data_IF_952007806138
#
_entry.id   IF_952007806138
#
_cell.length_a   1.000
_cell.length_b   1.000
_cell.length_c   1.000
_cell.angle_alpha   90.00
_cell.angle_beta   90.00
_cell.angle_gamma   90.00
#
_symmetry.space_group_name_H-M   'P 1'
#
loop_
_entity.id
_entity.type
_entity.pdbx_description
1 polymer ?
#
# COMPACT_ATOMS: atom_id res chain seq x y z
N UNK A 1 0.23 -1.97 21.73
CA UNK A 1 0.42 -0.87 21.20
C UNK A 1 1.21 -2.08 20.31
N UNK A 2 0.77 -1.85 18.77
CA UNK A 2 1.60 -2.76 18.01
C UNK A 2 2.50 -1.42 16.78
N UNK A 3 3.77 -1.53 17.37
CA UNK A 3 4.79 -1.15 16.52
C UNK A 3 4.99 -1.24 14.89
N UNK A 4 4.99 -0.38 14.33
CA UNK A 4 5.05 -0.21 12.90
C UNK A 4 6.33 -0.37 11.87
N UNK A 5 7.17 -1.04 12.72
CA UNK A 5 8.73 -1.41 12.84
C UNK A 5 8.21 -2.95 13.27
N UNK A 6 8.04 -4.02 13.21
CA UNK A 6 8.00 -5.37 14.22
C UNK A 6 8.90 -5.88 14.55
N UNK A 7 9.24 -5.70 13.18
CA UNK A 7 10.65 -6.74 12.41
C UNK A 7 11.99 -5.85 11.98
N UNK A 8 12.11 -4.68 12.19
CA UNK A 8 12.99 -4.31 11.82
C UNK A 8 13.45 -3.74 10.57
N UNK A 9 12.17 -3.96 9.62
CA UNK A 9 12.50 -4.24 8.09
C UNK A 9 12.42 -2.65 7.82
N UNK A 10 12.11 -2.25 8.46
CA UNK A 10 11.78 -0.60 7.65
C UNK A 10 12.99 0.58 8.04
N UNK A 11 13.16 1.06 6.68
CA UNK A 11 13.88 2.38 7.55
C UNK A 11 13.11 3.62 8.02
N UNK A 12 14.36 3.94 9.29
CA UNK A 12 13.79 4.93 9.91
C UNK A 12 15.10 5.90 10.95
N UNK A 13 14.90 7.32 10.12
CA UNK A 13 15.91 8.23 10.84
C UNK A 13 15.13 9.62 11.28
N UNK A 14 13.74 9.15 11.95
CA UNK A 14 13.01 10.04 12.39
C UNK A 14 13.22 11.50 11.65
N UNK A 15 13.54 11.53 10.12
CA UNK A 15 14.03 12.56 9.48
C UNK A 15 13.31 12.33 7.73
N UNK A 16 13.78 13.36 7.17
CA UNK A 16 13.39 13.89 5.62
C UNK A 16 13.49 12.25 4.85
N UNK A 17 14.79 11.43 4.94
CA UNK A 17 15.01 10.28 4.57
C UNK A 17 13.66 9.40 4.78
N UNK A 18 13.06 9.13 6.48
CA UNK A 18 12.39 8.03 6.37
C UNK A 18 10.72 8.26 5.50
N UNK A 19 10.77 9.85 5.48
CA UNK A 19 9.45 10.29 4.58
C UNK A 19 9.48 10.07 2.81
N UNK A 20 10.86 9.81 2.26
CA UNK A 20 11.39 9.72 1.08
C UNK A 20 11.03 7.98 0.94
N UNK A 21 11.81 7.34 1.63
CA UNK A 21 11.76 5.92 1.64
C UNK A 21 10.29 5.33 1.85
N UNK A 22 9.05 5.95 3.04
CA UNK A 22 8.15 5.37 2.49
C UNK A 22 7.09 5.62 1.35
N UNK A 23 7.68 6.76 0.97
CA UNK A 23 7.09 7.14 -0.62
C UNK A 23 7.10 6.50 -1.55
N UNK A 24 8.49 6.22 -1.65
CA UNK A 24 9.12 5.06 -2.59
C UNK A 24 8.29 3.69 -2.23
N UNK A 25 8.16 3.08 -1.04
CA UNK A 25 7.86 1.48 -0.91
C UNK A 25 6.51 1.91 -1.12
N UNK A 26 5.67 2.72 -1.38
CA UNK A 26 4.49 2.96 -1.15
C UNK A 26 3.95 2.69 -2.65
N UNK A 27 4.67 3.68 -3.21
CA UNK A 27 4.91 3.58 -4.89
C UNK A 27 4.80 1.90 -5.48
N UNK A 28 5.66 1.58 -4.93
CA UNK A 28 6.11 0.16 -5.06
C UNK A 28 5.17 -0.89 -4.55
N UNK A 29 4.35 -0.68 -3.57
CA UNK A 29 3.79 -1.58 -2.61
C UNK A 29 2.44 -2.25 -3.39
N UNK A 30 2.54 -2.80 -4.85
CA UNK A 30 1.59 -3.59 -5.13
C UNK A 30 2.43 -4.91 -5.92
N UNK A 31 1.00 -6.00 -5.77
CA UNK A 31 1.12 -6.89 -6.67
C UNK A 31 2.40 -8.07 -6.69
N UNK A 32 2.42 -8.82 -5.73
CA UNK A 32 3.70 -9.36 -5.54
C UNK A 32 3.68 -11.22 -6.44
N UNK A 33 2.63 -11.37 -7.44
CA UNK A 33 2.25 -12.52 -7.92
C UNK A 33 2.72 -12.27 -9.20
N UNK A 34 3.16 -13.61 -9.81
CA UNK A 34 3.40 -14.47 -9.60
C UNK A 34 4.23 -15.18 -9.10
N UNK A 35 5.29 -14.08 -8.52
CA UNK A 35 6.34 -15.06 -7.68
C UNK A 35 6.16 -15.64 -5.99
N UNK A 36 6.35 -16.53 -6.14
CA UNK A 36 6.03 -17.08 -4.33
C UNK A 36 6.53 -16.77 -3.45
N UNK A 37 8.37 -16.38 -3.97
CA UNK A 37 9.71 -16.10 -2.91
C UNK A 37 9.31 -14.79 -2.60
N UNK A 38 8.49 -13.49 -3.48
CA UNK A 38 8.53 -12.04 -3.39
C UNK A 38 7.38 -11.35 -2.39
N UNK A 39 7.13 -11.07 -1.39
CA UNK A 39 6.31 -10.78 -0.64
C UNK A 39 6.95 -8.96 -0.09
N UNK A 40 5.87 -8.53 0.75
CA UNK A 40 6.22 -7.01 1.43
C UNK A 40 7.53 -6.69 1.76
N UNK A 41 7.84 -7.78 2.88
CA UNK A 41 9.23 -7.78 3.80
C UNK A 41 10.08 -7.63 3.03
N UNK A 42 10.39 -8.37 1.46
CA UNK A 42 11.50 -8.07 0.62
C UNK A 42 11.85 -6.80 0.20
N UNK A 43 11.01 -6.35 -0.04
CA UNK A 43 10.54 -5.15 -0.94
C UNK A 43 11.26 -3.97 0.22
N UNK A 44 10.22 -4.13 1.57
CA UNK A 44 11.03 -2.75 2.60
C UNK A 44 12.60 -3.06 2.96
N UNK A 45 12.81 -4.84 2.80
CA UNK A 45 14.18 -4.53 3.44
C UNK A 45 15.01 -4.37 2.60
N UNK A 46 14.92 -4.64 1.10
CA UNK A 46 15.63 -4.41 0.12
C UNK A 46 16.02 -2.72 -0.37
N UNK A 47 14.73 -2.36 -0.23
CA UNK A 47 14.72 -0.52 0.15
C UNK A 47 15.58 -0.05 1.11
N UNK A 48 15.44 -0.60 2.36
CA UNK A 48 16.07 -0.20 3.31
C UNK A 48 17.49 -0.11 3.37
N UNK A 49 17.81 -1.46 2.96
CA UNK A 49 19.43 -1.71 3.05
C UNK A 49 20.20 -1.04 1.51
N UNK A 50 19.13 -0.54 0.23
CA UNK A 50 19.76 0.04 -0.19
C UNK A 50 19.71 1.55 -0.08
N UNK A 51 19.23 2.10 0.97
CA UNK A 51 19.20 3.56 1.76
C UNK A 51 20.48 3.25 2.38
N UNK A 52 20.38 2.71 3.65
CA UNK A 52 21.25 2.08 4.12
C UNK A 52 23.16 2.36 3.22
N UNK A 53 23.11 1.63 2.26
CA UNK A 53 24.40 2.14 1.55
C UNK A 53 24.15 2.81 0.86
N UNK A 54 23.50 3.62 0.53
CA UNK A 54 23.46 5.06 -0.45
C UNK A 54 22.80 5.90 -0.32
N UNK A 55 22.77 6.73 0.86
CA UNK A 55 21.56 7.86 1.15
C UNK A 55 21.02 8.56 0.21
N UNK A 56 21.36 8.60 -0.96
CA UNK A 56 21.08 9.36 -2.39
C UNK A 56 20.27 8.43 -3.21
N UNK A 57 20.12 7.38 -2.76
CA UNK A 57 19.82 5.97 -3.98
C UNK A 57 18.27 6.48 -4.26
N UNK A 58 17.14 7.23 -3.28
CA UNK A 58 15.86 7.78 -3.82
C UNK A 58 15.83 8.83 -3.97
N UNK A 59 16.97 9.67 -4.28
CA UNK A 59 16.57 10.95 -5.02
C UNK A 59 16.25 11.20 -6.34
N UNK A 60 15.65 12.00 -6.44
CA UNK A 60 14.37 12.64 -7.22
C UNK A 60 15.20 12.08 -8.57
N UNK A 61 16.24 12.57 -9.20
CA UNK A 61 16.88 12.83 -10.30
C UNK A 61 17.37 10.92 -10.53
N UNK A 62 17.76 10.29 -9.85
CA UNK A 62 18.29 9.08 -9.40
C UNK A 62 17.20 7.93 -10.09
N UNK A 63 15.83 8.27 -9.09
CA UNK A 63 14.87 7.50 -9.30
C UNK A 63 13.82 7.43 -10.79
N UNK A 64 14.19 8.60 -11.96
CA UNK A 64 13.78 8.86 -13.11
C UNK A 64 14.58 8.15 -13.64
N UNK A 65 15.90 7.16 -13.37
CA UNK A 65 16.95 6.89 -14.36
C UNK A 65 16.92 5.51 -14.13
N UNK A 66 16.56 4.84 -13.07
CA UNK A 66 16.28 3.65 -12.51
C UNK A 66 15.38 2.80 -13.93
N UNK A 67 16.39 1.55 -13.88
CA UNK A 67 16.18 0.13 -14.66
C UNK A 67 15.37 -1.04 -14.19
N UNK A 68 14.90 -1.74 -14.50
CA UNK A 68 14.41 -2.92 -14.00
C UNK A 68 15.18 -3.94 -13.33
N UNK A 69 16.78 -3.86 -14.34
CA UNK A 69 17.66 -4.73 -13.32
C UNK A 69 18.27 -4.01 -12.59
N UNK A 70 18.45 -2.36 -12.56
CA UNK A 70 18.68 -1.87 -11.28
C UNK A 70 17.77 -1.95 -9.98
N UNK A 71 16.90 -1.94 -10.32
CA UNK A 71 15.36 -1.69 -9.47
C UNK A 71 15.90 -3.58 -8.59
N UNK A 72 15.92 -4.35 -9.79
CA UNK A 72 16.31 -5.91 -9.00
C UNK A 72 17.44 -6.10 -8.27
N UNK A 73 18.42 -4.94 -8.83
CA UNK A 73 19.62 -5.10 -7.93
C UNK A 73 19.76 -4.50 -6.78
N UNK A 74 19.01 -3.14 -6.25
CA UNK A 74 18.53 -2.76 -4.98
C UNK A 74 17.73 -3.80 -4.47
N UNK A 75 17.23 -4.51 -5.00
CA UNK A 75 16.21 -5.26 -3.90
C UNK A 75 17.08 -6.64 -3.66
N UNK A 76 18.31 -6.98 -3.99
CA UNK A 76 18.90 -8.16 -4.38
C UNK A 76 18.34 -9.03 -4.91
N UNK A 77 17.51 -9.18 -5.48
CA UNK A 77 16.43 -10.11 -6.42
C UNK A 77 16.57 -10.76 -7.67
N UNK A 78 17.01 -12.37 -7.60
CA UNK A 78 17.57 -12.58 -8.41
C UNK A 78 16.89 -13.19 -10.31
N UNK A 79 15.96 -12.48 -9.98
CA UNK A 79 14.80 -12.61 -11.14
C UNK A 79 13.87 -11.81 -11.37
N UNK A 80 13.44 -11.44 -12.76
CA UNK A 80 12.79 -10.36 -13.08
C UNK A 80 10.99 -10.28 -11.61
N UNK A 81 10.91 -8.92 -11.28
CA UNK A 81 9.90 -8.87 -10.50
C UNK A 81 8.60 -8.91 -11.29
N UNK A 82 7.63 -8.87 -10.70
CA UNK A 82 6.32 -9.16 -10.80
C UNK A 82 6.16 -7.49 -11.39
N UNK A 83 5.48 -7.14 -12.54
CA UNK A 83 4.91 -5.87 -13.24
C UNK A 83 6.04 -4.85 -13.39
N UNK A 84 7.63 -5.91 -13.46
CA UNK A 84 8.74 -4.57 -13.77
C UNK A 84 8.75 -3.44 -13.76
N UNK A 85 8.52 -3.46 -15.25
CA UNK A 85 8.41 -1.95 -15.92
C UNK A 85 7.18 -1.22 -15.57
N UNK A 86 6.11 -1.32 -14.52
CA UNK A 86 5.47 -1.11 -14.50
C UNK A 86 5.95 0.04 -12.62
N UNK A 87 6.77 -1.30 -12.07
CA UNK A 87 7.46 -0.34 -11.02
C UNK A 87 8.22 0.47 -11.59
N UNK A 88 9.04 0.13 -12.69
CA UNK A 88 10.01 1.54 -13.33
C UNK A 88 9.01 2.53 -13.61
N UNK A 89 8.00 2.53 -14.20
CA UNK A 89 7.51 3.51 -14.64
C UNK A 89 6.86 4.23 -13.34
N UNK A 90 6.64 4.00 -12.20
CA UNK A 90 6.24 4.63 -11.09
C UNK A 90 7.22 5.16 -10.36
N UNK A 91 8.49 4.48 -10.27
CA UNK A 91 9.54 4.90 -9.92
C UNK A 91 10.12 6.78 -10.73
N UNK A 92 10.20 6.30 -11.99
CA UNK A 92 10.04 7.80 -12.74
C UNK A 92 8.91 8.77 -12.72
N UNK A 93 7.97 8.22 -12.77
CA UNK A 93 6.74 9.32 -12.22
C UNK A 93 7.15 9.80 -10.87
N UNK A 94 7.41 9.36 -9.95
CA UNK A 94 7.96 9.31 -8.04
C UNK A 94 8.65 10.85 -8.59
N UNK A 95 9.88 10.19 -9.32
CA UNK A 95 11.09 11.27 -9.77
C UNK A 95 10.71 12.57 -10.16
N UNK A 96 10.03 12.66 -11.10
CA UNK A 96 10.32 13.35 -12.50
C UNK A 96 9.22 14.65 -11.02
N UNK A 97 7.99 14.06 -10.74
CA UNK A 97 6.79 14.66 -10.57
C UNK A 97 7.11 15.09 -8.46
N UNK A 98 8.27 14.61 -7.81
CA UNK A 98 9.02 15.30 -7.02
C UNK A 98 10.01 16.77 -7.10
N UNK A 99 10.75 16.27 -8.48
CA UNK A 99 11.50 17.16 -8.68
C UNK A 99 10.97 18.53 -8.81
N UNK A 100 9.57 18.26 -10.04
CA UNK A 100 9.05 19.47 -10.48
C UNK A 100 7.95 20.43 -9.56
N UNK A 101 7.49 19.83 -8.52
CA UNK A 101 6.54 20.34 -7.80
C UNK A 101 6.89 20.27 -6.22
N UNK A 102 7.87 19.74 -5.44
CA UNK A 102 8.19 19.43 -4.45
C UNK A 102 10.12 19.44 -4.13
N UNK A 103 10.66 19.36 -4.78
CA UNK A 103 12.25 20.15 -4.80
C UNK A 103 12.43 18.98 -4.56
N UNK A 104 12.24 17.74 -5.19
CA UNK A 104 12.80 16.58 -5.12
C UNK A 104 12.47 15.69 -4.01
N UNK A 105 11.82 16.72 -2.68
CA UNK A 105 11.60 15.52 -1.70
C UNK A 105 10.26 15.67 -1.39
N UNK A 106 10.01 14.04 -0.70
CA UNK A 106 8.01 13.81 -0.51
C UNK A 106 8.38 14.62 0.76
N UNK A 107 9.46 15.14 1.70
CA UNK A 107 8.66 15.76 2.92
C UNK A 107 8.40 17.18 2.79
N UNK A 108 8.46 17.67 1.26
CA UNK A 108 7.77 18.91 0.94
C UNK A 108 6.30 18.58 0.64
N UNK A 109 6.45 17.82 -0.25
CA UNK A 109 4.96 17.10 -0.25
C UNK A 109 4.06 16.95 1.04
N UNK A 110 4.90 16.11 1.83
CA UNK A 110 3.81 16.07 3.20
C UNK A 110 3.65 17.30 4.16
N UNK A 111 4.47 18.29 4.62
CA UNK A 111 4.61 19.67 4.47
C UNK A 111 3.20 20.43 4.10
N UNK A 112 2.64 20.39 2.63
CA UNK A 112 2.27 21.08 2.07
C UNK A 112 0.65 20.43 2.72
N UNK A 113 0.49 19.27 2.90
CA UNK A 113 -0.72 19.02 3.41
C UNK A 113 -1.45 19.74 4.70
N UNK A 114 -0.38 20.47 5.39
CA UNK A 114 -1.01 21.31 6.46
C UNK A 114 -1.39 20.36 7.74
N UNK A 115 -0.70 19.42 8.01
CA UNK A 115 -1.16 18.08 8.91
C UNK A 115 -2.65 17.78 9.00
N UNK A 116 -2.98 17.47 7.45
CA UNK A 116 -4.35 16.69 7.18
C UNK A 116 -3.89 15.12 6.42
N UNK A 117 -4.27 14.28 6.73
CA UNK A 117 -3.87 13.29 6.03
C UNK A 117 -5.07 13.04 4.46
N UNK A 118 -6.09 13.87 4.76
CA UNK A 118 -7.33 13.67 3.97
C UNK A 118 -7.05 14.73 2.72
N UNK A 119 -5.91 16.10 2.77
CA UNK A 119 -5.28 16.71 1.83
C UNK A 119 -3.88 15.80 1.77
N UNK A 120 -3.74 15.34 2.42
CA UNK A 120 -2.26 13.98 1.73
C UNK A 120 -2.69 13.34 0.81
N UNK A 121 -3.94 12.48 1.03
CA UNK A 121 -3.81 11.57 -0.11
C UNK A 121 -4.67 13.00 -1.24
N UNK A 122 -5.38 13.60 -1.18
CA UNK A 122 -5.87 14.61 -2.77
C UNK A 122 -4.56 14.87 -3.14
N UNK A 123 -3.36 15.66 -2.47
CA UNK A 123 -2.02 16.11 -3.34
C UNK A 123 -1.75 14.85 -3.59
N UNK A 124 -1.08 13.61 -3.03
CA UNK A 124 -1.04 12.39 -3.36
C UNK A 124 -1.28 11.62 -5.23
N UNK A 125 -3.17 11.75 -4.95
CA UNK A 125 -3.99 11.46 -5.95
C UNK A 125 -4.12 12.25 -7.11
N UNK A 126 -3.65 14.01 -6.89
CA UNK A 126 -3.90 14.80 -7.77
C UNK A 126 -2.68 15.17 -8.42
N UNK A 127 -1.22 14.55 -8.22
CA UNK A 127 -0.02 14.66 -8.41
C UNK A 127 0.97 13.55 -8.95
N UNK A 128 0.42 12.49 -8.54
CA UNK A 128 1.08 10.94 -8.79
C UNK A 128 -0.38 10.07 -9.62
N UNK A 129 -0.71 9.75 -10.14
CA UNK A 129 -1.32 9.43 -11.36
C UNK A 129 -1.19 7.89 -10.95
N UNK A 130 -0.06 7.21 -10.99
CA UNK A 130 0.12 5.81 -10.06
C UNK A 130 -0.32 5.52 -8.72
N UNK A 131 -1.06 6.68 -8.22
CA UNK A 131 -1.45 6.59 -7.30
C UNK A 131 -3.02 6.38 -7.09
N UNK A 132 -3.47 7.02 -8.52
CA UNK A 132 -4.85 6.97 -8.90
C UNK A 132 -5.49 5.38 -8.72
N UNK A 133 -5.52 4.88 -7.70
CA UNK A 133 -6.16 3.11 -7.83
C UNK A 133 -7.90 3.50 -8.24
N UNK A 134 -8.54 3.51 -9.16
CA UNK A 134 -9.78 3.69 -9.37
C UNK A 134 -10.36 2.61 -10.57
N UNK A 135 -11.67 2.45 -10.56
CA UNK A 135 -12.05 1.36 -11.13
C UNK A 135 -13.66 1.71 -11.54
N UNK A 136 -14.11 1.37 -12.83
CA UNK A 136 -15.51 1.18 -13.22
C UNK A 136 -16.24 0.17 -12.38
N UNK A 137 -17.39 0.13 -11.85
CA UNK A 137 -17.91 -0.43 -11.41
C UNK A 137 -20.10 -0.40 -11.69
N UNK A 138 -20.32 -0.95 -12.28
CA UNK A 138 -22.00 -0.59 -12.56
C UNK A 138 -22.36 0.79 -13.13
N UNK A 139 -21.01 1.29 -13.88
CA UNK A 139 -21.30 2.38 -14.61
C UNK A 139 -21.04 3.87 -13.93
N UNK A 140 -20.64 3.38 -12.34
CA UNK A 140 -20.07 4.38 -11.42
C UNK A 140 -18.35 4.55 -11.23
N UNK A 141 -17.74 5.50 -11.34
CA UNK A 141 -16.49 5.46 -11.01
C UNK A 141 -16.26 5.47 -9.51
N UNK A 142 -15.46 4.26 -9.21
CA UNK A 142 -15.22 3.90 -8.11
C UNK A 142 -13.36 4.18 -7.05
N UNK A 143 -13.51 4.90 -6.18
CA UNK A 143 -11.90 5.52 -6.17
C UNK A 143 -11.39 4.79 -4.57
N UNK A 144 -10.61 3.74 -5.16
CA UNK A 144 -9.66 3.18 -3.82
C UNK A 144 -8.37 3.76 -3.50
N UNK A 145 -7.98 4.57 -3.71
CA UNK A 145 -6.94 5.49 -3.68
C UNK A 145 -5.97 4.89 -2.17
N UNK A 146 -5.96 3.01 -2.67
CA UNK A 146 -5.43 2.69 -1.49
C UNK A 146 -3.81 3.12 -1.23
N UNK A 147 -2.99 2.84 -2.01
CA UNK A 147 -1.93 2.99 -1.82
C UNK A 147 -1.45 4.98 -1.63
N UNK A 148 -1.91 5.53 -1.58
CA UNK A 148 -2.07 6.78 -1.43
C UNK A 148 -2.97 7.14 0.28
N UNK A 149 -3.40 6.52 1.00
CA UNK A 149 -3.83 5.96 1.70
C UNK A 149 -2.96 5.21 3.02
N UNK A 150 -2.21 4.53 2.30
CA UNK A 150 -1.29 3.30 2.94
C UNK A 150 -0.35 4.63 3.57
N UNK A 151 0.00 5.42 2.33
CA UNK A 151 1.52 6.26 2.79
C UNK A 151 0.98 7.26 3.45
N UNK A 152 -0.23 8.03 3.85
CA UNK A 152 -0.80 8.89 5.10
C UNK A 152 -0.52 7.53 6.26
N UNK A 153 -0.99 6.43 6.16
CA UNK A 153 -1.00 5.84 7.74
C UNK A 153 0.51 5.40 7.42
N UNK A 154 1.46 4.88 7.12
CA UNK A 154 2.73 4.98 7.10
C UNK A 154 3.09 5.69 7.73
N UNK A 155 2.93 7.32 7.14
CA UNK A 155 3.56 8.26 8.06
C UNK A 155 3.25 8.56 9.16
N UNK A 156 1.91 7.87 9.67
CA UNK A 156 1.78 7.91 11.02
C UNK A 156 2.04 7.00 11.98
N UNK A 157 2.10 5.90 11.24
CA UNK A 157 2.78 4.65 12.23
C UNK A 157 4.26 5.03 12.45
N UNK A 158 5.11 5.62 11.79
CA UNK A 158 6.45 5.73 12.06
C UNK A 158 6.72 6.44 12.99
N UNK A 159 6.32 7.45 12.25
CA UNK A 159 6.24 9.21 13.51
C UNK A 159 5.36 8.97 14.47
N UNK A 160 4.93 8.06 15.26
CA UNK A 160 3.80 8.17 16.15
C UNK A 160 2.80 8.89 16.40
N UNK A 161 2.22 9.53 15.13
CA UNK A 161 1.36 11.00 14.83
C UNK A 161 1.92 12.16 15.76
N UNK A 162 3.85 12.25 15.47
CA UNK A 162 4.49 13.55 15.79
C UNK A 162 5.32 14.05 14.11
N UNK A 163 5.68 14.77 14.33
CA UNK A 163 6.29 15.07 13.42
C UNK A 163 5.93 15.25 11.79
N UNK A 164 6.18 14.66 11.02
CA UNK A 164 6.14 14.06 9.71
C UNK A 164 4.69 13.18 9.56
N UNK A 165 4.32 12.61 10.54
CA UNK A 165 3.15 11.47 10.90
C UNK A 165 2.13 12.48 11.73
N UNK A 166 2.06 13.56 12.13
CA UNK A 166 1.31 14.62 12.93
C UNK A 166 -0.32 14.81 11.91
N UNK A 167 -0.92 14.13 12.07
CA UNK A 167 -2.43 14.38 11.67
C UNK A 167 -3.66 14.64 11.87
N UNK A 168 -4.37 15.52 11.98
CA UNK A 168 -5.61 16.06 12.94
C UNK A 168 -7.01 15.39 12.40
N UNK A 169 -6.75 14.64 11.25
CA UNK A 169 -7.67 14.24 11.02
C UNK A 169 -7.91 12.55 10.21
N UNK A 170 -6.45 12.02 11.14
CA UNK A 170 -5.87 10.70 11.15
C UNK A 170 -7.21 9.52 10.67
N UNK A 171 -8.03 9.71 11.43
CA UNK A 171 -9.64 9.00 11.75
C UNK A 171 -10.43 9.49 10.30
N UNK A 172 -10.08 9.72 9.32
CA UNK A 172 -10.79 10.41 8.49
C UNK A 172 -10.68 9.19 7.22
N UNK A 173 -9.49 8.64 7.22
CA UNK A 173 -8.65 7.70 6.68
C UNK A 173 -9.70 6.02 6.51
N UNK A 174 -10.21 5.48 5.52
CA UNK A 174 -10.44 4.24 5.41
C UNK A 174 -9.58 2.87 5.49
N UNK A 175 -10.27 2.03 6.00
CA UNK A 175 -9.59 0.42 5.92
C UNK A 175 -8.90 0.52 3.91
N UNK A 176 -7.61 0.21 4.13
CA UNK A 176 -7.33 -0.61 2.64
C UNK A 176 -8.09 -1.62 2.06
N UNK A 177 -7.92 -1.21 1.08
CA UNK A 177 -8.75 -2.26 0.18
C UNK A 177 -7.71 -2.93 -0.77
N UNK A 178 -7.47 -4.14 0.29
CA UNK A 178 -6.59 -5.15 -0.37
C UNK A 178 -7.57 -6.58 -0.66
N UNK A 179 -5.82 -7.47 -1.28
CA UNK A 179 -6.90 -8.40 -1.81
C UNK A 179 -6.74 -9.82 -0.01
N UNK A 180 -5.83 -9.55 0.44
CA UNK A 180 -5.70 -10.35 1.62
C UNK A 180 -6.60 -10.25 2.79
N UNK A 181 -7.60 -8.79 3.00
CA UNK A 181 -9.07 -9.00 3.63
C UNK A 181 -9.92 -10.32 3.07
N UNK A 182 -10.29 -9.89 2.48
CA UNK A 182 -11.44 -10.48 1.76
C UNK A 182 -10.86 -12.39 1.63
N UNK A 183 -9.63 -12.62 1.15
CA UNK A 183 -9.26 -13.64 1.37
C UNK A 183 -9.42 -14.36 2.67
N UNK A 184 -8.89 -13.55 3.89
CA UNK A 184 -8.72 -14.09 5.24
C UNK A 184 -10.71 -13.94 5.94
N UNK A 185 -11.38 -12.83 5.50
CA UNK A 185 -12.95 -13.48 5.51
C UNK A 185 -13.33 -14.12 4.68
N UNK A 186 -13.00 -14.63 3.82
CA UNK A 186 -13.38 -15.73 3.23
C UNK A 186 -12.82 -17.00 4.00
N UNK A 187 -11.73 -17.40 4.26
CA UNK A 187 -11.38 -18.54 5.16
C UNK A 187 -12.24 -18.78 6.41
N UNK A 188 -12.69 -17.04 7.23
CA UNK A 188 -13.47 -17.26 8.27
C UNK A 188 -14.93 -17.34 7.84
N UNK A 189 -15.26 -17.66 6.56
CA UNK A 189 -16.97 -18.05 6.34
C UNK A 189 -17.21 -16.63 6.07
N UNK A 190 -17.35 -15.57 6.66
CA UNK A 190 -17.72 -14.13 6.92
C UNK A 190 -17.85 -14.16 5.27
N UNK A 191 -17.17 -13.92 3.83
CA UNK A 191 -17.26 -13.69 2.98
C UNK A 191 -17.59 -15.34 1.98
N UNK A 192 -18.48 -14.76 1.05
CA UNK A 192 -18.89 -15.89 0.49
C UNK A 192 -18.91 -15.59 -1.09
N UNK A 193 -17.45 -16.88 -1.59
CA UNK A 193 -17.34 -16.10 -3.47
C UNK A 193 -18.17 -17.14 -4.26
N UNK A 194 -18.34 -16.21 -5.45
CA UNK A 194 -19.41 -17.57 -6.64
C UNK A 194 -18.47 -18.45 -6.74
N UNK A 195 -19.29 -19.78 -7.22
CA UNK A 195 -18.72 -20.52 -7.62
C UNK A 195 -17.39 -20.57 -8.97
N UNK A 196 -17.94 -19.12 -9.80
CA UNK A 196 -16.72 -18.89 -10.60
C UNK A 196 -15.52 -18.22 -10.01
N UNK A 197 -15.48 -17.66 -9.15
CA UNK A 197 -14.71 -16.58 -8.59
C UNK A 197 -13.89 -17.77 -7.56
N UNK A 198 -14.56 -18.49 -7.34
CA UNK A 198 -13.62 -19.77 -6.16
C UNK A 198 -13.02 -20.45 -7.02
N UNK A 199 -13.55 -21.07 -7.94
CA UNK A 199 -12.59 -21.74 -9.05
C UNK A 199 -11.20 -20.98 -9.77
N UNK A 200 -12.25 -20.05 -10.36
CA UNK A 200 -10.74 -19.46 -10.64
C UNK A 200 -9.20 -18.97 -9.39
N UNK A 201 -9.57 -18.71 -8.52
CA UNK A 201 -8.81 -18.58 -7.66
C UNK A 201 -7.98 -20.16 -6.82
N UNK A 202 -8.95 -20.53 -7.01
CA UNK A 202 -8.34 -22.20 -6.93
C UNK A 202 -7.79 -22.84 -7.86
N UNK A 203 -7.54 -22.14 -8.98
CA UNK A 203 -6.89 -22.58 -10.30
C UNK A 203 -5.86 -21.66 -10.80
N UNK A 204 -5.14 -20.77 -9.53
CA UNK A 204 -4.78 -19.84 -9.67
C UNK A 204 -4.01 -18.80 -10.80
N UNK A 205 -5.68 -19.05 -11.21
CA UNK A 205 -5.58 -18.03 -12.47
C UNK A 205 -5.95 -16.21 -12.54
N UNK A 206 -5.06 -15.91 -13.02
CA UNK A 206 -5.08 -14.36 -13.36
C UNK A 206 -6.79 -13.81 -13.11
N UNK A 207 -6.37 -12.60 -12.02
CA UNK A 207 -7.70 -11.87 -12.09
C UNK A 207 -7.46 -10.47 -12.75
N UNK A 208 -7.76 -10.38 -13.87
CA UNK A 208 -7.50 -9.12 -14.77
C UNK A 208 -8.07 -7.86 -13.87
N UNK A 209 -6.85 -6.93 -14.35
CA UNK A 209 -7.18 -5.75 -13.48
C UNK A 209 -8.21 -4.63 -13.99
N UNK A 210 -9.13 -4.50 -13.18
CA UNK A 210 -10.44 -3.26 -13.63
C UNK A 210 -11.66 -4.66 -13.96
N UNK A 211 -11.36 -6.06 -13.73
CA UNK A 211 -12.54 -6.87 -14.10
C UNK A 211 -13.47 -6.63 -12.68
N UNK A 212 -14.78 -7.02 -13.47
CA UNK A 212 -15.64 -7.07 -11.97
C UNK A 212 -15.73 -8.22 -10.93
N UNK A 213 -14.86 -8.76 -11.20
CA UNK A 213 -14.47 -9.72 -9.98
C UNK A 213 -13.55 -9.08 -8.92
N UNK A 214 -12.68 -8.72 -9.66
CA UNK A 214 -11.42 -7.32 -9.27
C UNK A 214 -12.09 -6.71 -8.10
N UNK A 215 -12.68 -5.74 -8.57
CA UNK A 215 -13.47 -4.35 -7.80
C UNK A 215 -14.66 -4.66 -6.58
N UNK A 216 -14.99 -6.34 -7.48
CA UNK A 216 -16.02 -6.86 -6.16
C UNK A 216 -15.38 -7.34 -5.08
N UNK A 217 -13.91 -7.73 -5.27
CA UNK A 217 -13.28 -8.33 -4.57
C UNK A 217 -12.29 -7.05 -3.32
N UNK A 218 -12.26 -6.54 -3.92
CA UNK A 218 -11.72 -4.75 -3.53
C UNK A 218 -12.97 -4.09 -3.05
N UNK A 219 -13.92 -3.85 -3.13
CA UNK A 219 -14.96 -3.12 -2.67
C UNK A 219 -15.82 -4.38 -1.46
N UNK A 220 -15.40 -5.35 -1.78
CA UNK A 220 -16.10 -6.36 -0.36
C UNK A 220 -15.66 -5.86 1.10
N UNK A 221 -14.42 -5.02 1.05
CA UNK A 221 -14.02 -4.68 2.40
C UNK A 221 -14.77 -3.25 2.79
N UNK A 222 -14.63 -2.47 1.63
CA UNK A 222 -15.67 -1.55 2.34
C UNK A 222 -17.04 -1.83 2.75
N UNK A 223 -17.64 -2.69 1.58
CA UNK A 223 -19.23 -3.06 1.83
C UNK A 223 -19.03 -3.31 3.46
N UNK A 224 -18.19 -4.61 3.95
CA UNK A 224 -18.15 -5.32 5.20
C UNK A 224 -17.82 -4.02 6.14
N UNK A 225 -16.80 -3.10 6.10
CA UNK A 225 -16.91 -1.60 6.99
C UNK A 225 -18.34 -1.24 7.14
N UNK A 226 -18.90 -0.88 5.87
CA UNK A 226 -19.79 -0.22 6.02
C UNK A 226 -20.86 -0.71 6.86
N UNK A 227 -21.40 -2.40 6.26
CA UNK A 227 -21.93 -2.75 7.36
C UNK A 227 -22.10 -2.97 8.67
N UNK A 228 -20.82 -2.93 8.83
CA UNK A 228 -20.66 -3.13 10.38
C UNK A 228 -20.50 -1.59 11.39
N UNK A 229 -19.71 -0.52 10.37
CA UNK A 229 -20.25 0.80 11.38
C UNK A 229 -22.17 0.82 11.14
N UNK A 230 -22.80 0.33 10.57
CA UNK A 230 -24.35 -0.10 10.63
C UNK A 230 -25.00 -0.87 11.26
N UNK A 231 -23.57 -1.92 11.88
CA UNK A 231 -24.15 -3.27 12.74
C UNK A 231 -23.50 -2.70 14.03
N UNK A 232 -22.62 -2.14 14.66
CA UNK A 232 -22.31 -1.61 15.77
C UNK A 232 -23.37 -1.61 17.13
N UNK A 233 -24.90 -1.97 16.51
CA UNK A 233 -25.77 -1.78 17.31
C UNK A 233 -25.75 -3.12 17.87
N UNK A 234 -24.60 -4.07 17.96
CA UNK A 234 -25.76 -5.92 18.08
C UNK A 234 -24.36 -6.28 17.78
N UNK A 235 -23.19 -6.57 17.60
CA UNK A 235 -21.91 -7.77 17.58
C UNK A 235 -20.75 -7.56 17.73
N UNK A 236 -20.31 -6.83 19.29
CA UNK A 236 -19.07 -7.03 20.05
C UNK A 236 -17.64 -8.07 19.07
N UNK A 237 -18.44 -8.84 18.94
CA UNK A 237 -17.06 -10.37 18.85
C UNK A 237 -16.20 -10.01 17.17
N UNK A 238 -16.73 -9.24 16.51
CA UNK A 238 -16.44 -9.35 15.35
C UNK A 238 -15.11 -7.94 15.33
N UNK A 239 -15.47 -6.99 16.05
CA UNK A 239 -14.71 -5.87 16.22
C UNK A 239 -13.67 -6.18 16.33
N UNK A 240 -13.25 -7.18 17.42
CA UNK A 240 -11.72 -8.06 17.49
C UNK A 240 -10.76 -8.76 16.83
N UNK A 241 -11.81 -9.24 15.57
CA UNK A 241 -11.25 -9.66 14.11
C UNK A 241 -10.67 -8.57 13.08
N UNK A 242 -11.44 -7.85 13.17
CA UNK A 242 -11.08 -6.51 12.28
C UNK A 242 -9.93 -5.84 12.94
N UNK A 243 -10.27 -5.15 13.92
CA UNK A 243 -9.13 -4.39 14.76
C UNK A 243 -8.01 -5.00 14.67
N UNK A 244 -7.96 -6.37 14.98
CA UNK A 244 -6.96 -7.38 15.02
C UNK A 244 -6.11 -7.21 13.00
N UNK A 245 -7.15 -7.30 12.30
CA UNK A 245 -6.70 -7.55 11.04
C UNK A 245 -6.42 -6.45 10.38
N UNK A 246 -6.47 -5.08 10.74
CA UNK A 246 -5.88 -3.67 10.78
C UNK A 246 -4.59 -3.89 11.06
N UNK A 247 -4.14 -4.20 12.47
CA UNK A 247 -3.42 -4.42 13.37
C UNK A 247 -2.52 -5.21 12.74
N UNK A 248 -3.21 -6.33 12.36
CA UNK A 248 -2.23 -7.10 11.33
C UNK A 248 -1.27 -6.77 10.33
N UNK A 249 -2.40 -6.19 9.57
CA UNK A 249 -1.73 -5.04 8.36
C UNK A 249 -0.62 -4.22 8.64
N UNK A 250 -0.50 -3.74 9.97
CA UNK A 250 0.18 -3.52 10.44
C UNK A 250 1.57 -4.03 10.63
N UNK A 251 1.55 -5.28 11.42
CA UNK A 251 2.05 -6.44 11.78
C UNK A 251 2.89 -7.39 11.14
N UNK A 252 2.47 -7.72 10.09
CA UNK A 252 2.67 -9.18 9.56
C UNK A 252 2.16 -9.43 8.08
N UNK A 253 2.84 -9.43 6.62
CA UNK A 253 2.66 -10.17 6.17
C UNK A 253 3.42 -12.22 6.40
N UNK A 254 3.24 -12.41 7.85
CA UNK A 254 3.98 -13.77 7.89
C UNK A 254 2.66 -14.13 8.83
N UNK A 255 2.31 -15.48 7.43
CA UNK A 255 1.47 -16.63 7.98
C UNK A 255 0.26 -16.48 7.09
N UNK A 256 0.03 -15.98 6.37
CA UNK A 256 -1.42 -16.24 5.44
C UNK A 256 -0.98 -16.65 4.01
N UNK A 257 -0.65 -17.66 3.79
CA UNK A 257 0.12 -17.74 2.66
C UNK A 257 -1.91 -18.84 1.51
N UNK A 258 -2.18 -17.00 1.18
CA UNK A 258 -3.21 -17.02 0.17
C UNK A 258 -2.32 -17.17 -1.18
N UNK A 259 -2.51 -18.05 -1.92
CA UNK A 259 -2.16 -18.29 -3.08
C UNK A 259 -3.02 -17.35 -4.12
N UNK A 260 -3.19 -16.04 -4.32
CA UNK A 260 -3.27 -15.13 -5.39
C UNK A 260 -2.74 -15.28 -6.52
#
# INVERSE_FOLDING_TARGET
>A
MIEWDYEGIHYFDNGPLTVQYLFVLDALNFCFWPDKDLNYDHLAKGLKEALLNDHSTFDADRLQKYTGPQLRELLKWPRSLPLEEERVRLLHEVGFELERSFEGKASKLVESCGKSAVKLIALVTRHFPGFRDHSMYKGHQVFLYKRAQIFAADLWGAFKGQGYGEFNDIGSITIFADYIVPAVLQQLGVLKYSPTLANAIQASSEIGAGTKEEVELCCSIYFIMVSQVLNDLLLHSYLEVLVNIIECFLISANGLHLKF
#
